data_IF_942710908137
#
_entry.id   IF_942710908137
#
_cell.length_a   1.000
_cell.length_b   1.000
_cell.length_c   1.000
_cell.angle_alpha   90.00
_cell.angle_beta   90.00
_cell.angle_gamma   90.00
#
_symmetry.space_group_name_H-M   'P 1'
#
loop_
_entity.id
_entity.type
_entity.pdbx_description
1 polymer ?
#
# COMPACT_ATOMS: atom_id res chain seq x y z
N UNK A 1 12.58 17.81 10.81
CA UNK A 1 12.83 16.20 10.22
C UNK A 1 12.47 16.50 8.65
N UNK A 2 12.70 15.74 8.07
CA UNK A 2 12.68 15.70 6.45
C UNK A 2 11.14 14.97 6.27
N UNK A 3 10.19 15.77 5.70
CA UNK A 3 8.74 15.31 5.43
C UNK A 3 9.03 13.50 5.27
N UNK A 4 8.09 13.06 5.87
CA UNK A 4 7.90 11.74 5.11
C UNK A 4 6.94 11.66 4.46
N UNK A 5 6.95 10.98 3.02
CA UNK A 5 5.87 10.69 2.09
C UNK A 5 4.82 9.78 2.42
N UNK A 6 5.22 8.95 2.61
CA UNK A 6 4.23 8.22 3.31
C UNK A 6 4.65 6.67 4.40
N UNK A 7 4.20 6.27 5.19
CA UNK A 7 4.46 5.04 5.84
C UNK A 7 3.50 3.67 5.94
N UNK A 8 4.61 2.66 5.66
CA UNK A 8 4.03 1.63 5.51
C UNK A 8 3.75 0.82 7.28
N UNK A 9 2.39 0.76 7.41
CA UNK A 9 2.39 -0.01 8.63
C UNK A 9 1.84 -1.76 8.65
N UNK A 10 2.00 -2.29 9.80
CA UNK A 10 1.03 -3.57 9.95
C UNK A 10 0.48 -3.49 10.92
N UNK A 11 -1.36 -3.76 10.57
CA UNK A 11 -2.45 -3.01 11.51
C UNK A 11 -2.33 -1.88 11.94
N UNK A 12 -2.21 -1.64 13.23
CA UNK A 12 -1.75 -0.21 13.71
C UNK A 12 -0.57 0.41 13.93
N UNK A 13 0.24 -0.84 14.20
CA UNK A 13 1.74 -0.15 14.03
C UNK A 13 2.46 0.35 12.92
N UNK A 14 3.64 0.94 13.43
CA UNK A 14 4.04 1.72 11.88
C UNK A 14 5.48 1.12 11.99
N UNK A 15 5.46 0.16 10.63
CA UNK A 15 7.16 -0.47 10.61
C UNK A 15 7.59 0.50 9.67
N UNK A 16 7.82 0.87 8.38
CA UNK A 16 8.89 1.63 7.90
C UNK A 16 8.15 3.08 7.19
N UNK A 17 9.18 4.17 7.51
CA UNK A 17 8.92 5.11 6.75
C UNK A 17 9.71 5.54 5.62
N UNK A 18 8.67 6.20 4.40
CA UNK A 18 9.00 5.92 2.96
C UNK A 18 9.34 7.83 2.57
N UNK A 19 10.77 8.39 2.86
CA UNK A 19 10.66 9.72 2.47
C UNK A 19 11.19 9.43 0.80
N UNK A 20 11.19 10.47 -0.46
CA UNK A 20 11.66 10.72 -1.28
C UNK A 20 13.24 11.65 -1.21
N UNK A 21 14.28 11.53 -1.86
CA UNK A 21 15.36 12.77 -1.65
C UNK A 21 14.76 13.22 -2.98
N UNK A 22 15.39 14.19 -2.98
CA UNK A 22 15.70 15.55 -4.10
C UNK A 22 15.88 14.47 -5.76
N UNK A 23 16.43 13.33 -5.68
CA UNK A 23 16.80 12.47 -6.81
C UNK A 23 15.99 12.18 -7.37
N UNK A 24 14.29 11.96 -6.46
CA UNK A 24 13.28 11.24 -6.44
C UNK A 24 13.56 9.35 -5.80
N UNK A 25 14.82 8.91 -5.58
CA UNK A 25 14.70 7.96 -4.66
C UNK A 25 14.21 7.70 -3.27
N UNK A 26 13.60 6.39 -3.17
CA UNK A 26 13.34 6.23 -2.08
C UNK A 26 14.28 6.24 -0.78
N UNK A 27 14.25 7.00 0.31
CA UNK A 27 15.09 6.70 1.46
C UNK A 27 14.11 6.10 2.64
N UNK A 28 14.46 4.69 3.44
CA UNK A 28 13.62 4.04 4.63
C UNK A 28 14.31 4.30 5.95
N UNK A 29 13.12 4.24 6.42
CA UNK A 29 13.15 4.30 8.17
C UNK A 29 12.51 3.42 8.67
N UNK A 30 12.86 2.24 9.16
CA UNK A 30 12.72 1.26 9.89
C UNK A 30 12.25 1.74 11.57
N UNK A 31 10.78 1.31 11.68
CA UNK A 31 10.58 1.91 13.14
C UNK A 31 10.16 0.72 13.79
N UNK A 32 10.08 -0.78 13.00
CA UNK A 32 9.57 -1.71 14.15
C UNK A 32 10.01 -2.78 12.94
N UNK A 33 10.82 -3.81 13.36
CA UNK A 33 11.56 -5.04 12.83
C UNK A 33 11.22 -6.25 13.23
N UNK A 34 9.90 -6.25 14.01
CA UNK A 34 9.02 -7.49 13.99
C UNK A 34 7.99 -7.86 12.97
N UNK A 35 7.49 -6.54 11.99
CA UNK A 35 6.59 -7.14 10.88
C UNK A 35 7.00 -6.46 9.64
N UNK A 36 8.90 -6.48 9.14
CA UNK A 36 8.90 -6.06 7.82
C UNK A 36 8.43 -7.02 7.19
N UNK A 37 7.85 -5.84 6.07
CA UNK A 37 7.71 -7.08 4.72
C UNK A 37 8.46 -7.34 3.91
N UNK A 38 8.38 -8.45 3.88
CA UNK A 38 9.27 -9.34 3.27
C UNK A 38 9.47 -9.08 1.55
N UNK A 39 9.29 -8.42 0.80
CA UNK A 39 9.19 -7.91 -0.31
C UNK A 39 10.22 -6.58 -0.57
N UNK A 40 10.47 -6.09 0.65
CA UNK A 40 11.04 -4.98 1.14
C UNK A 40 12.58 -5.54 1.83
N UNK A 41 12.51 -6.21 2.70
CA UNK A 41 13.69 -6.82 3.81
C UNK A 41 14.16 -8.43 3.10
N UNK A 42 13.10 -9.24 2.79
CA UNK A 42 13.62 -10.53 2.64
C UNK A 42 12.70 -11.11 3.58
N UNK A 43 13.03 -12.61 3.38
CA UNK A 43 12.64 -13.58 4.47
C UNK A 43 13.06 -13.84 5.87
N UNK A 44 14.17 -13.51 5.93
CA UNK A 44 15.24 -12.87 7.06
C UNK A 44 15.18 -12.07 7.33
N UNK A 45 14.39 -10.55 6.89
CA UNK A 45 14.47 -9.08 7.18
C UNK A 45 16.09 -8.63 6.83
N UNK A 46 17.00 -9.14 6.76
CA UNK A 46 18.60 -8.31 6.57
C UNK A 46 18.74 -8.03 5.03
N UNK A 47 17.47 -8.28 3.74
CA UNK A 47 17.90 -7.39 2.75
C UNK A 47 17.58 -6.30 2.60
N UNK A 48 18.46 -5.64 2.16
CA UNK A 48 18.79 -4.33 1.80
C UNK A 48 16.82 -3.45 1.24
N UNK A 49 16.23 -2.74 1.68
CA UNK A 49 15.31 -2.31 1.02
C UNK A 49 15.49 -1.18 -0.60
N UNK A 50 15.59 -1.31 -1.29
CA UNK A 50 15.30 -0.67 -2.53
C UNK A 50 14.18 -0.39 -3.64
N UNK A 51 14.05 1.14 -4.23
CA UNK A 51 13.23 1.42 -5.36
C UNK A 51 12.41 0.30 -6.17
N UNK A 52 13.82 -0.59 -6.59
CA UNK A 52 12.74 -2.24 -6.99
C UNK A 52 12.01 -2.97 -6.62
N UNK A 53 12.33 -3.05 -5.06
CA UNK A 53 11.30 -3.78 -3.95
C UNK A 53 10.37 -3.41 -3.66
N UNK A 54 10.53 -1.67 -3.58
CA UNK A 54 9.61 -0.78 -3.21
C UNK A 54 8.36 -0.83 -4.23
N UNK A 55 8.71 -0.82 -5.57
CA UNK A 55 7.83 -1.16 -6.63
C UNK A 55 7.30 -2.54 -6.93
N UNK A 56 7.67 -3.20 -6.48
CA UNK A 56 7.48 -4.94 -5.98
C UNK A 56 6.18 -5.19 -5.02
N UNK A 57 6.57 -4.59 -3.80
CA UNK A 57 5.80 -4.21 -2.76
C UNK A 57 4.37 -3.07 -3.24
N UNK A 58 4.55 -2.39 -4.09
CA UNK A 58 3.05 -1.42 -4.78
C UNK A 58 2.41 -2.37 -5.40
N UNK A 59 2.87 -3.23 -6.72
CA UNK A 59 2.63 -3.52 -7.50
C UNK A 59 2.11 -5.56 -7.15
N UNK A 60 2.33 -5.74 -5.57
CA UNK A 60 1.47 -6.83 -4.95
C UNK A 60 0.38 -6.54 -4.31
N UNK A 61 0.31 -5.34 -4.06
CA UNK A 61 -1.00 -4.78 -3.51
C UNK A 61 -1.66 -4.34 -4.42
N UNK A 62 -1.62 -4.62 -5.66
CA UNK A 62 -2.67 -4.05 -6.94
C UNK A 62 -3.35 -5.68 -7.46
N UNK A 63 -4.80 -5.38 -8.32
CA UNK A 63 -5.10 -6.02 -8.93
C UNK A 63 -3.82 -6.58 -10.13
N UNK A 64 -4.35 -7.90 -10.55
CA UNK A 64 -3.05 -8.13 -11.72
C UNK A 64 -3.62 -7.16 -12.80
N UNK A 65 -2.50 -6.50 -13.76
CA UNK A 65 -2.80 -5.94 -14.92
C UNK A 65 -3.61 -6.53 -15.85
N UNK A 66 -2.97 -7.59 -15.97
CA UNK A 66 -3.86 -9.26 -16.65
C UNK A 66 -5.33 -9.30 -16.33
N UNK A 67 -5.91 -8.39 -15.52
CA UNK A 67 -7.54 -9.20 -15.47
C UNK A 67 -8.36 -8.50 -16.32
N UNK A 68 -9.46 -8.91 -16.70
CA UNK A 68 -10.11 -8.95 -17.30
C UNK A 68 -10.58 -7.73 -17.59
N UNK A 69 -10.82 -7.80 -16.24
CA UNK A 69 -11.93 -6.31 -15.82
C UNK A 69 -11.37 -5.31 -15.14
N UNK A 70 -9.91 -5.38 -15.51
CA UNK A 70 -8.96 -3.93 -14.78
C UNK A 70 -9.26 -2.74 -15.70
N UNK A 71 -9.04 -2.65 -16.80
CA UNK A 71 -10.24 -1.17 -16.99
C UNK A 71 -11.29 -0.85 -16.01
N UNK A 72 -12.20 -1.41 -15.58
CA UNK A 72 -13.73 -1.19 -15.21
C UNK A 72 -12.92 -0.64 -13.78
N UNK A 73 -11.93 -1.50 -12.73
CA UNK A 73 -11.64 -1.35 -11.26
C UNK A 73 -10.79 0.25 -11.92
N UNK A 74 -9.70 0.13 -12.58
CA UNK A 74 -8.81 1.47 -12.86
C UNK A 74 -10.36 2.50 -12.50
N UNK A 75 -11.36 2.69 -13.51
CA UNK A 75 -12.06 3.39 -13.66
C UNK A 75 -12.91 3.80 -12.39
N UNK A 76 -13.57 2.66 -11.72
CA UNK A 76 -14.00 2.88 -10.44
C UNK A 76 -13.03 3.48 -9.12
N UNK A 77 -11.74 3.40 -9.34
CA UNK A 77 -10.64 4.32 -8.55
C UNK A 77 -10.10 5.79 -8.91
N UNK A 78 -11.01 6.12 -10.33
CA UNK A 78 -10.79 7.25 -10.97
C UNK A 78 -9.36 7.27 -11.31
N UNK A 79 -8.77 6.13 -11.93
CA UNK A 79 -7.60 6.15 -12.75
C UNK A 79 -8.02 5.79 -14.50
N UNK A 80 -6.98 6.37 -15.47
CA UNK A 80 -7.44 6.14 -16.51
C UNK A 80 -5.83 5.17 -17.05
N UNK A 81 -4.75 4.63 -16.41
CA UNK A 81 -3.27 3.98 -16.41
C UNK A 81 -3.16 2.97 -15.18
N UNK A 82 -3.17 1.93 -15.40
CA UNK A 82 -1.97 1.12 -14.69
C UNK A 82 -0.78 1.32 -13.78
N UNK A 83 -1.14 2.49 -12.76
CA UNK A 83 -0.05 2.79 -12.45
C UNK A 83 -0.07 2.22 -10.47
N UNK A 84 1.02 1.62 -10.57
CA UNK A 84 0.50 0.85 -9.00
C UNK A 84 0.60 1.70 -7.70
N UNK A 85 1.45 2.35 -7.78
CA UNK A 85 1.70 4.13 -7.05
C UNK A 85 0.53 4.63 -6.90
N UNK A 86 0.15 4.86 -8.13
CA UNK A 86 -1.40 5.56 -7.82
C UNK A 86 -2.71 4.91 -7.47
N UNK A 87 -2.99 3.25 -7.63
CA UNK A 87 -4.17 2.97 -7.41
C UNK A 87 -3.51 2.13 -5.56
N UNK A 88 -2.42 1.86 -5.46
CA UNK A 88 -1.91 2.00 -3.88
C UNK A 88 -2.11 3.72 -2.95
N UNK A 89 -2.16 4.76 -3.97
CA UNK A 89 -2.71 6.21 -3.52
C UNK A 89 -3.81 5.59 -3.18
N UNK A 90 -5.20 5.31 -4.00
CA UNK A 90 -6.50 5.43 -3.81
C UNK A 90 -6.59 4.21 -2.98
N UNK A 91 -6.10 3.12 -2.83
CA UNK A 91 -6.61 2.16 -1.69
C UNK A 91 -6.06 1.85 -0.45
N UNK A 92 -4.93 2.61 -0.34
CA UNK A 92 -3.94 2.07 0.97
C UNK A 92 -3.07 1.22 0.34
N UNK A 93 -3.35 0.35 -0.63
CA UNK A 93 -2.91 -0.79 -0.82
C UNK A 93 -3.06 -1.84 0.29
N UNK A 94 -4.71 -1.94 0.41
CA UNK A 94 -5.06 -3.12 1.39
C UNK A 94 -5.21 -4.12 0.91
N UNK A 95 -5.35 -5.40 1.37
CA UNK A 95 -5.76 -6.92 0.90
C UNK A 95 -6.29 -7.47 1.96
N UNK A 96 -7.17 -8.16 1.45
CA UNK A 96 -7.96 -8.93 2.25
C UNK A 96 -7.24 -9.92 3.11
N UNK A 97 -6.31 -10.52 2.99
CA UNK A 97 -5.27 -11.54 3.61
C UNK A 97 -3.72 -11.10 4.15
N UNK A 98 -3.60 -9.41 4.09
CA UNK A 98 -2.37 -9.72 4.27
C UNK A 98 -2.95 -8.01 5.73
N UNK A 99 -2.12 -8.13 6.19
CA UNK A 99 -2.05 -6.63 7.49
C UNK A 99 -1.32 -5.62 7.07
N UNK A 100 -0.50 -5.46 5.58
CA UNK A 100 0.53 -4.38 5.97
C UNK A 100 -0.75 -3.11 4.82
N UNK A 101 -0.62 -1.91 4.71
CA UNK A 101 -1.42 -1.03 4.02
C UNK A 101 -0.39 0.63 4.25
N UNK A 102 -0.73 1.22 3.53
CA UNK A 102 0.33 2.86 3.50
C UNK A 102 -0.98 4.10 3.70
N UNK A 103 -0.24 4.55 4.69
CA UNK A 103 -0.66 5.88 5.39
C UNK A 103 0.18 6.90 4.60
N UNK A 104 -0.29 7.96 3.92
CA UNK A 104 0.47 9.29 3.33
C UNK A 104 0.18 10.15 4.20
N UNK A 105 1.16 10.70 4.30
CA UNK A 105 1.84 12.37 5.12
C UNK A 105 0.64 13.27 5.04
N UNK A 106 -0.47 13.23 4.08
CA UNK A 106 -1.59 13.80 3.73
C UNK A 106 -2.68 13.00 4.15
N UNK A 107 -3.04 11.95 4.60
CA UNK A 107 -4.36 11.20 5.41
C UNK A 107 -4.53 11.54 6.31
N UNK A 108 -5.82 11.89 6.82
CA UNK A 108 -6.71 12.08 7.99
C UNK A 108 -5.59 11.26 9.24
N UNK A 109 -5.67 12.56 10.51
CA UNK A 109 -5.11 11.77 11.46
C UNK A 109 -5.64 10.18 12.25
N UNK A 110 -6.91 9.94 11.87
CA UNK A 110 -7.82 9.38 12.17
C UNK A 110 -8.33 7.76 11.70
N UNK A 111 -7.48 7.88 10.33
CA UNK A 111 -7.15 6.87 9.26
C UNK A 111 -6.47 5.59 10.20
N UNK A 112 -7.04 4.35 10.09
CA UNK A 112 -6.57 3.17 10.92
C UNK A 112 -6.86 2.24 10.00
N UNK A 113 -6.09 1.05 9.98
CA UNK A 113 -6.52 -0.42 9.53
C UNK A 113 -7.76 -0.63 9.36
N UNK A 114 -8.57 -1.02 10.71
CA UNK A 114 -9.54 -1.15 10.92
C UNK A 114 -10.87 -0.50 10.02
N UNK A 115 -10.60 0.80 9.92
CA UNK A 115 -11.55 1.70 9.17
C UNK A 115 -11.05 1.29 8.20
N UNK A 116 -10.39 1.26 7.06
CA UNK A 116 -9.95 0.48 5.64
C UNK A 116 -10.62 -0.32 5.74
N UNK A 117 -10.44 -1.70 6.36
CA UNK A 117 -10.94 -2.78 6.17
C UNK A 117 -12.57 -3.16 6.19
N UNK A 118 -12.94 -2.57 7.10
CA UNK A 118 -14.59 -2.18 7.31
C UNK A 118 -15.20 -1.57 5.92
N UNK A 119 -14.86 -0.83 4.93
CA UNK A 119 -14.98 -0.15 3.69
C UNK A 119 -14.73 -1.13 2.76
N UNK A 120 -13.69 -2.00 2.80
CA UNK A 120 -13.28 -2.95 2.12
C UNK A 120 -14.70 -4.06 1.99
N UNK A 121 -14.84 -4.30 3.57
CA UNK A 121 -15.91 -5.89 3.60
C UNK A 121 -17.32 -5.01 3.37
N UNK A 122 -17.58 -3.60 3.65
CA UNK A 122 -18.86 -3.32 2.93
C UNK A 122 -18.87 -2.96 1.17
N UNK A 123 -17.56 -2.79 0.48
CA UNK A 123 -17.64 -2.87 -0.61
C UNK A 123 -17.47 -4.22 -1.39
N UNK A 124 -17.41 -5.54 -0.62
CA UNK A 124 -17.31 -6.69 -1.09
C UNK A 124 -19.05 -7.44 -0.70
N UNK A 125 -19.72 -6.95 0.44
CA UNK A 125 -20.45 -7.62 0.48
C UNK A 125 -22.00 -6.63 -0.38
N UNK A 126 -21.73 -5.52 -0.78
CA UNK A 126 -22.84 -4.86 -1.80
C UNK A 126 -22.32 -5.64 -3.35
N UNK A 127 -21.45 -5.91 -3.66
CA UNK A 127 -21.40 -6.60 -4.51
C UNK A 127 -21.90 -8.03 -5.10
N UNK A 128 -21.59 -8.87 -3.89
CA UNK A 128 -22.26 -10.39 -3.37
C UNK A 128 -23.84 -10.05 -3.64
N UNK A 129 -24.71 -8.78 -2.50
CA UNK A 129 -25.92 -8.80 -3.23
C UNK A 129 -26.26 -8.41 -4.20
N UNK A 130 -25.76 -8.03 -4.99
CA UNK A 130 -26.08 -7.01 -6.95
C UNK A 130 -25.50 -8.69 -7.75
N UNK A 131 -25.66 -9.57 -7.35
CA UNK A 131 -25.31 -10.58 -7.95
C UNK A 131 -25.82 -12.00 -8.01
#
# INVERSE_FOLDING_TARGET
MKPVDFTIYWKETPVVQVCYDAMKQPQFTVLDHSHLPVLLFGMDGKAVPTAARLDKFFADRCFPSTRQNAKELLAIAGLTLYQPKLICRKTHGIVAHDHYWIRYADDPSDLSHASLMQEMSKAVKTVSDNN
#
